data_IF_638758423505
#
_entry.id   IF_638758423505
#
_cell.length_a   1.000
_cell.length_b   1.000
_cell.length_c   1.000
_cell.angle_alpha   90.00
_cell.angle_beta   90.00
_cell.angle_gamma   90.00
#
_symmetry.space_group_name_H-M   'P 1'
#
loop_
_entity.id
_entity.type
_entity.pdbx_description
1 polymer ?
#
# COMPACT_ATOMS: atom_id res chain seq x y z
N UNK A 1 -2.76 -7.52 -22.39
CA UNK A 1 -2.62 -6.75 -21.21
C UNK A 1 -3.56 -7.06 -20.46
N UNK A 2 -2.94 -7.51 -19.19
CA UNK A 2 -3.70 -7.92 -17.85
C UNK A 2 -4.67 -7.40 -17.58
N UNK A 3 -6.16 -7.06 -16.73
CA UNK A 3 -6.64 -6.09 -16.76
C UNK A 3 -6.27 -5.37 -15.53
N UNK A 4 -5.98 -4.25 -15.28
CA UNK A 4 -5.75 -3.74 -13.77
C UNK A 4 -6.83 -4.08 -13.06
N UNK A 5 -7.27 -4.23 -12.11
CA UNK A 5 -8.05 -4.72 -10.77
C UNK A 5 -7.89 -3.30 -10.13
N UNK A 6 -9.08 -2.59 -10.08
CA UNK A 6 -9.67 -1.66 -9.92
C UNK A 6 -10.16 -1.66 -8.30
N UNK A 7 -10.44 -2.57 -8.01
CA UNK A 7 -10.95 -3.03 -6.22
C UNK A 7 -9.42 -3.09 -5.62
N UNK A 8 -8.52 -3.63 -6.03
CA UNK A 8 -7.56 -4.29 -5.67
C UNK A 8 -6.19 -2.89 -5.60
N UNK A 9 -6.45 -2.00 -6.43
CA UNK A 9 -5.98 -0.96 -6.36
C UNK A 9 -6.72 0.57 -5.64
N UNK A 10 -8.29 0.52 -5.52
CA UNK A 10 -8.68 1.24 -4.58
C UNK A 10 -8.28 0.67 -3.01
N UNK A 11 -8.49 -0.20 -2.83
CA UNK A 11 -8.26 -0.77 -1.22
C UNK A 11 -6.87 -0.30 -0.70
N UNK A 12 -6.06 -0.46 -1.73
CA UNK A 12 -4.19 -0.26 -1.48
C UNK A 12 -4.63 1.49 -1.62
N UNK A 13 -5.10 2.14 -2.42
CA UNK A 13 -5.15 3.88 -2.26
C UNK A 13 -5.90 4.17 -0.77
N UNK A 14 -6.95 3.47 -0.12
CA UNK A 14 -7.42 3.96 0.91
C UNK A 14 -6.66 3.48 2.31
N UNK A 15 -5.69 2.33 1.82
CA UNK A 15 -4.90 1.91 3.00
C UNK A 15 -3.65 3.23 3.44
N UNK A 16 -3.01 3.36 1.82
CA UNK A 16 -2.43 4.79 2.23
C UNK A 16 -2.63 5.79 2.31
N UNK A 17 -3.86 6.42 1.94
CA UNK A 17 -4.70 7.30 2.43
C UNK A 17 -5.01 7.54 3.81
N UNK A 18 -5.37 6.51 4.59
CA UNK A 18 -5.94 6.14 6.02
C UNK A 18 -4.56 6.49 7.01
N UNK A 19 -3.54 6.11 6.65
CA UNK A 19 -2.34 6.08 7.03
C UNK A 19 -1.31 7.55 7.27
N UNK A 20 -1.91 8.34 6.05
CA UNK A 20 -1.10 9.77 5.75
C UNK A 20 -1.92 10.75 6.48
N UNK A 21 -3.58 10.87 6.21
CA UNK A 21 -4.68 11.74 6.60
C UNK A 21 -5.11 11.43 8.41
N UNK A 22 -4.72 10.52 8.55
CA UNK A 22 -4.45 10.13 9.96
C UNK A 22 -3.78 10.02 11.04
N UNK A 23 -2.21 10.66 10.48
CA UNK A 23 -0.93 10.94 10.98
C UNK A 23 -1.19 12.37 11.24
N UNK A 24 -0.90 12.69 12.12
CA UNK A 24 -0.04 14.03 13.50
C UNK A 24 1.13 14.17 13.30
N UNK A 25 1.36 14.55 11.68
CA UNK A 25 3.16 14.70 11.65
C UNK A 25 3.76 15.71 12.55
N UNK A 26 2.95 16.49 13.35
CA UNK A 26 3.62 16.98 14.56
C UNK A 26 4.96 16.42 15.28
N UNK A 27 4.43 15.23 15.31
CA UNK A 27 5.21 13.80 16.28
C UNK A 27 5.92 13.42 15.20
N UNK A 28 7.30 13.10 15.73
CA UNK A 28 8.87 12.54 15.13
C UNK A 28 8.00 10.97 14.92
N UNK A 29 7.25 10.43 15.80
CA UNK A 29 6.98 9.22 15.06
C UNK A 29 6.23 8.75 14.28
N UNK A 30 5.09 9.74 14.00
CA UNK A 30 4.17 9.95 13.16
C UNK A 30 4.67 8.87 11.70
N UNK A 31 5.55 9.21 10.53
CA UNK A 31 5.80 8.53 9.59
C UNK A 31 5.55 7.04 9.95
N UNK A 32 6.66 6.16 11.18
CA UNK A 32 7.15 5.23 11.78
C UNK A 32 5.43 4.57 11.97
N UNK A 33 4.71 5.57 13.45
CA UNK A 33 3.57 5.18 13.55
C UNK A 33 2.58 4.47 11.79
N UNK A 34 2.68 5.61 10.69
CA UNK A 34 2.02 5.60 10.02
C UNK A 34 2.18 4.06 9.09
N UNK A 35 3.31 3.89 8.82
CA UNK A 35 3.80 2.99 7.85
C UNK A 35 4.21 1.52 8.92
N UNK A 36 3.70 1.30 10.32
CA UNK A 36 4.21 0.13 10.52
C UNK A 36 2.93 -0.42 11.27
N UNK A 37 1.95 0.40 11.23
CA UNK A 37 0.97 0.08 12.26
C UNK A 37 -0.40 0.45 11.34
N UNK A 38 -0.54 1.17 10.38
CA UNK A 38 -1.26 0.93 9.45
C UNK A 38 -1.15 0.52 8.07
N UNK A 39 -0.18 1.22 7.02
CA UNK A 39 -0.01 0.82 5.89
C UNK A 39 0.73 -0.33 5.66
N UNK A 40 1.71 -1.02 6.58
CA UNK A 40 2.39 -2.28 6.59
C UNK A 40 0.96 -3.61 6.59
N UNK A 41 0.45 -3.69 7.81
CA UNK A 41 -0.61 -4.63 8.12
C UNK A 41 -1.83 -4.34 7.32
N UNK A 42 -1.97 -3.55 7.25
CA UNK A 42 -3.53 -3.06 5.89
C UNK A 42 -2.86 -3.35 4.50
N UNK A 43 -1.94 -3.62 3.65
CA UNK A 43 -1.22 -3.78 2.81
C UNK A 43 -1.25 -5.09 2.66
N UNK A 44 -0.87 -6.32 3.71
CA UNK A 44 -0.50 -7.40 4.05
C UNK A 44 -2.60 -8.00 3.94
N UNK A 45 -2.82 -7.39 4.62
CA UNK A 45 -4.49 -7.67 4.74
C UNK A 45 -4.82 -7.34 2.82
N UNK A 46 -4.77 -6.34 2.49
CA UNK A 46 -5.19 -6.30 1.52
C UNK A 46 -4.84 -7.17 0.45
N UNK A 47 -3.65 -7.69 0.40
CA UNK A 47 -2.47 -8.76 -0.17
C UNK A 47 -3.42 -10.16 -0.23
N UNK A 48 -3.99 -10.34 0.91
CA UNK A 48 -4.65 -11.41 1.35
C UNK A 48 -5.83 -11.41 0.52
N UNK A 49 -6.85 -10.07 1.21
CA UNK A 49 -8.12 -10.06 -0.23
C UNK A 49 -8.18 -10.26 -1.47
N UNK A 50 -7.09 -8.95 -2.38
CA UNK A 50 -6.58 -9.54 -3.68
C UNK A 50 -6.26 -10.93 -4.39
N UNK A 51 -5.41 -11.86 -3.27
CA UNK A 51 -5.27 -13.13 -3.62
C UNK A 51 -6.55 -14.05 -3.75
N UNK A 52 -7.37 -13.72 -2.93
CA UNK A 52 -8.79 -14.90 -2.98
C UNK A 52 -9.70 -14.15 -3.80
N UNK A 53 -9.75 -12.76 -4.52
CA UNK A 53 -10.11 -12.67 -5.82
C UNK A 53 -9.34 -13.22 -7.05
N UNK A 54 -8.08 -13.03 -7.30
CA UNK A 54 -7.29 -13.19 -8.22
C UNK A 54 -5.99 -13.88 -7.67
N UNK A 55 -6.44 -15.46 -7.39
CA UNK A 55 -5.44 -15.87 -7.76
C UNK A 55 -4.27 -16.57 -8.02
N UNK A 56 -4.43 -16.73 -9.33
CA UNK A 56 -3.26 -17.05 -10.28
C UNK A 56 -2.50 -15.48 -10.73
N UNK A 57 -2.30 -14.40 -10.24
CA UNK A 57 -2.10 -13.42 -10.26
C UNK A 57 -1.30 -12.38 -9.13
N UNK A 58 -0.41 -13.14 -8.07
CA UNK A 58 -0.15 -12.86 -7.03
C UNK A 58 0.92 -11.42 -7.02
N UNK A 59 1.84 -11.23 -8.76
CA UNK A 59 2.81 -10.24 -8.27
C UNK A 59 1.66 -8.97 -8.79
N UNK A 60 0.89 -9.33 -10.10
CA UNK A 60 -0.08 -8.02 -10.26
C UNK A 60 -0.69 -7.84 -8.88
N UNK A 61 -1.21 -8.36 -8.02
CA UNK A 61 -2.04 -8.02 -7.12
C UNK A 61 -1.15 -7.08 -6.21
N UNK A 62 0.23 -7.66 -6.03
CA UNK A 62 1.31 -6.96 -4.87
C UNK A 62 1.54 -5.42 -5.60
N UNK A 63 1.54 -5.19 -7.06
CA UNK A 63 1.88 -3.95 -7.60
C UNK A 63 1.33 -3.02 -7.48
N UNK A 64 -0.09 -3.57 -7.85
CA UNK A 64 -1.43 -2.71 -7.64
C UNK A 64 -1.76 -2.54 -6.16
N UNK A 65 -1.31 -2.87 -5.49
CA UNK A 65 -1.66 -2.74 -4.55
C UNK A 65 -0.69 -1.45 -3.70
N UNK A 66 0.27 -1.55 -3.99
CA UNK A 66 1.76 -0.90 -3.83
C UNK A 66 1.63 0.42 -4.37
N UNK A 67 1.13 0.37 -5.62
CA UNK A 67 0.59 1.31 -6.51
C UNK A 67 -0.13 1.92 -5.83
N UNK A 68 -1.16 1.75 -5.18
CA UNK A 68 -2.64 2.11 -4.75
C UNK A 68 -2.23 2.90 -3.40
N UNK A 69 -1.53 2.40 -2.76
CA UNK A 69 -0.97 2.96 -1.30
C UNK A 69 -0.18 3.93 -1.86
N UNK A 70 0.59 3.88 -2.96
CA UNK A 70 1.92 4.98 -3.10
C UNK A 70 0.60 6.52 -3.45
N UNK A 71 -0.56 6.34 -4.22
CA UNK A 71 -1.03 7.00 -4.33
C UNK A 71 -2.04 7.41 -3.71
N UNK A 72 -2.24 6.69 -2.26
CA UNK A 72 -3.06 7.07 -1.20
C UNK A 72 -2.34 8.22 -0.42
N UNK A 73 -0.56 7.83 -0.34
CA UNK A 73 0.75 9.07 0.13
C UNK A 73 0.43 10.01 -0.54
N UNK A 74 0.34 10.10 -1.94
CA UNK A 74 0.61 10.90 -2.58
C UNK A 74 -0.98 12.19 -2.47
N UNK A 75 -2.05 11.56 -2.07
CA UNK A 75 -2.97 12.33 -2.02
C UNK A 75 -2.74 13.09 -1.09
N UNK A 76 -2.48 12.67 0.03
CA UNK A 76 -2.01 13.53 1.44
C UNK A 76 -1.11 14.63 1.09
N UNK A 77 -0.24 14.21 0.68
CA UNK A 77 1.28 15.22 0.11
C UNK A 77 0.83 16.27 -0.85
N UNK A 78 0.24 16.51 -1.70
CA UNK A 78 -0.52 17.19 -2.84
C UNK A 78 -1.06 18.16 -1.96
N UNK A 79 -1.91 17.35 -1.35
CA UNK A 79 -3.19 18.10 -0.25
C UNK A 79 -2.10 19.05 0.55
N UNK A 80 -1.62 18.54 1.09
CA UNK A 80 -0.56 19.42 2.73
C UNK A 80 0.42 20.39 1.61
N UNK A 81 0.76 20.28 0.26
CA UNK A 81 1.77 21.44 -0.56
C UNK A 81 0.84 22.11 -1.01
N UNK A 82 -0.48 22.03 -0.96
CA UNK A 82 -1.47 23.07 -1.82
C UNK A 82 -1.20 24.30 -0.79
N UNK A 83 -1.43 23.71 0.78
CA UNK A 83 -2.02 24.85 1.74
C UNK A 83 -0.55 25.05 2.28
N UNK A 84 0.74 24.39 2.66
CA UNK A 84 2.15 25.19 2.31
C UNK A 84 3.22 24.32 1.70
N UNK A 85 3.35 25.12 0.18
CA UNK A 85 4.39 24.37 -0.70
C UNK A 85 6.14 23.53 0.17
N UNK A 86 6.32 23.96 1.80
CA UNK A 86 7.70 23.98 2.60
C UNK A 86 7.14 22.65 3.00
N UNK A 87 5.80 21.92 3.25
CA UNK A 87 5.84 20.80 4.42
C UNK A 87 5.94 19.58 4.31
N UNK A 88 6.67 19.18 2.59
CA UNK A 88 6.95 18.19 2.16
C UNK A 88 8.09 18.11 1.20
N UNK A 89 9.14 18.91 1.67
CA UNK A 89 10.66 19.11 1.01
C UNK A 89 10.88 17.82 0.53
N UNK A 90 11.01 16.70 1.30
CA UNK A 90 11.41 15.41 1.22
C UNK A 90 10.94 14.68 0.51
N UNK A 91 9.30 14.50 -0.06
CA UNK A 91 8.48 13.80 -0.22
C UNK A 91 8.97 12.97 -1.40
N UNK A 92 10.00 12.41 -1.94
CA UNK A 92 10.43 11.56 -2.59
C UNK A 92 11.02 10.26 -2.07
N UNK A 93 11.86 11.19 -0.95
CA UNK A 93 12.06 10.08 0.06
C UNK A 93 10.90 9.58 0.97
N UNK A 94 10.17 10.23 1.31
CA UNK A 94 8.86 9.47 1.97
C UNK A 94 8.53 8.80 1.38
N UNK A 95 7.97 8.79 -0.10
CA UNK A 95 7.37 7.94 -0.85
C UNK A 95 8.44 6.78 -0.96
N UNK A 96 9.68 6.91 -1.69
CA UNK A 96 11.23 5.50 -0.95
C UNK A 96 10.66 4.52 -0.20
N UNK A 97 11.06 5.70 1.20
CA UNK A 97 10.68 5.10 2.47
C UNK A 97 9.36 3.62 2.58
N UNK A 98 8.25 4.60 2.10
CA UNK A 98 7.08 4.00 1.85
C UNK A 98 6.72 2.99 1.07
N UNK A 99 7.55 2.89 -0.14
CA UNK A 99 7.66 1.75 -0.96
C UNK A 99 8.53 0.98 -0.77
N UNK A 100 9.67 0.62 -0.13
CA UNK A 100 10.31 -0.08 0.23
C UNK A 100 9.75 -1.01 1.30
N UNK A 101 9.03 -0.35 2.51
CA UNK A 101 8.13 -1.27 3.23
C UNK A 101 7.25 -1.50 2.76
N UNK A 102 6.42 -0.99 2.44
CA UNK A 102 4.82 -1.44 1.71
C UNK A 102 4.94 -2.92 0.52
N UNK A 103 6.23 -2.69 -0.51
CA UNK A 103 5.90 -3.43 -1.59
C UNK A 103 6.64 -4.71 -0.76
N UNK A 104 7.48 -4.83 -0.28
CA UNK A 104 7.92 -6.67 0.76
C UNK A 104 6.53 -6.96 1.53
N UNK A 105 5.88 -6.24 1.80
CA UNK A 105 4.69 -6.59 1.95
C UNK A 105 3.73 -7.27 1.43
N UNK A 106 3.48 -6.12 0.67
CA UNK A 106 2.06 -6.75 -0.83
C UNK A 106 2.65 -8.22 -1.01
N UNK A 107 3.96 -8.13 -1.72
CA UNK A 107 4.57 -9.29 -2.11
C UNK A 107 4.50 -10.81 -1.55
N UNK A 108 4.93 -10.51 -0.24
CA UNK A 108 4.59 -11.90 0.94
C UNK A 108 3.09 -11.80 1.12
N UNK A 109 2.52 -11.13 1.29
CA UNK A 109 1.21 -11.39 1.51
C UNK A 109 -0.22 -12.13 0.33
N UNK A 110 0.64 -11.50 -0.79
CA UNK A 110 -0.08 -11.65 -2.37
C UNK A 110 1.02 -13.36 -2.46
N UNK A 111 1.86 -13.72 -2.26
CA UNK A 111 2.61 -14.76 -2.43
C UNK A 111 2.25 -15.94 -1.46
N UNK A 112 1.87 -15.83 -0.24
CA UNK A 112 1.72 -16.44 0.81
C UNK A 112 -0.22 -16.89 0.54
N UNK A 113 -1.18 -16.02 0.14
CA UNK A 113 -2.49 -16.87 -0.39
C UNK A 113 -2.05 -17.73 -1.61
N UNK A 114 -1.08 -17.12 -2.39
CA UNK A 114 -1.27 -17.71 -3.53
C UNK A 114 -0.50 -19.37 -3.01
N UNK A 115 0.72 -19.54 -2.31
CA UNK A 115 1.00 -20.83 -1.80
C UNK A 115 -0.19 -21.66 -1.10
N UNK A 116 -0.63 -20.72 -0.32
CA UNK A 116 -2.18 -21.66 0.38
C UNK A 116 -3.11 -22.75 -0.89
N UNK A 117 -3.28 -21.71 -1.91
CA UNK A 117 -4.61 -22.29 -2.86
C UNK A 117 -3.73 -23.27 -3.86
N UNK A 118 -2.32 -23.05 -3.97
CA UNK A 118 -1.36 -24.02 -4.65
C UNK A 118 -1.27 -25.39 -4.08
N UNK A 119 -1.12 -25.63 -3.09
CA UNK A 119 -0.61 -26.19 -2.14
C UNK A 119 -2.63 -27.22 -1.68
N UNK A 120 -3.67 -26.30 -1.29
CA UNK A 120 -5.00 -26.83 -1.51
C UNK A 120 -5.26 -27.32 -2.79
N UNK A 121 -4.45 -27.29 -4.21
CA UNK A 121 -5.59 -28.09 -5.30
C UNK A 121 -6.03 -27.03 -6.00
N UNK A 122 -6.58 -25.72 -6.07
CA UNK A 122 -6.93 -24.54 -5.96
C UNK A 122 -6.66 -23.44 -6.97
N UNK A 123 -5.63 -23.74 -7.59
CA UNK A 123 -4.74 -22.94 -8.48
C UNK A 123 -5.22 -23.60 -10.25
#
# INVERSE_FOLDING_TARGET
MKQIDWFILVLGFLIGALGYWTADFSDERALYNSLYFIKAPGTFLVAILGGLIRKKEPAQNALGITFGVMLGMLSRILFDMTLDPSSHNLFPFELLIGLVIVMPVAFLGSYLIYAIFYLAGKN
#
